data_IF_667885004829
#
_entry.id   IF_667885004829
#
_cell.length_a   1.000
_cell.length_b   1.000
_cell.length_c   1.000
_cell.angle_alpha   90.00
_cell.angle_beta   90.00
_cell.angle_gamma   90.00
#
_symmetry.space_group_name_H-M   'P 1'
#
loop_
_entity.id
_entity.type
_entity.pdbx_description
1 polymer ?
#
# COMPACT_ATOMS: atom_id res chain seq x y z
N UNK A 1 7.10 1.34 -3.57
CA UNK A 1 7.08 2.21 -2.37
C UNK A 1 7.77 3.59 -2.81
N UNK A 2 9.22 2.74 -2.73
CA UNK A 2 9.79 3.57 -2.84
C UNK A 2 9.78 4.49 -4.41
N UNK A 3 9.35 3.75 -5.34
CA UNK A 3 9.79 4.08 -6.44
C UNK A 3 8.12 5.36 -6.78
N UNK A 4 6.48 4.91 -6.00
CA UNK A 4 6.09 5.87 -5.80
C UNK A 4 6.24 7.21 -5.27
N UNK A 5 6.59 7.21 -4.19
CA UNK A 5 6.99 8.56 -3.60
C UNK A 5 8.01 9.63 -3.79
N UNK A 6 8.95 8.99 -5.27
CA UNK A 6 9.31 9.55 -6.47
C UNK A 6 8.37 10.22 -7.55
N UNK A 7 7.24 9.72 -7.61
CA UNK A 7 6.12 10.19 -8.58
C UNK A 7 5.56 11.50 -7.73
N UNK A 8 5.28 11.55 -7.26
CA UNK A 8 4.18 12.33 -6.07
C UNK A 8 4.93 13.75 -6.21
N UNK A 9 3.42 14.26 -6.68
CA UNK A 9 3.44 16.29 -7.30
C UNK A 9 4.15 16.55 -8.76
N UNK A 10 5.10 15.44 -9.46
CA UNK A 10 5.38 15.77 -10.71
C UNK A 10 4.26 15.41 -11.67
N UNK A 11 4.17 15.65 -12.81
CA UNK A 11 3.51 15.94 -13.95
C UNK A 11 2.72 14.48 -14.39
N UNK A 12 3.70 13.29 -13.44
CA UNK A 12 3.07 12.08 -13.73
C UNK A 12 2.35 11.34 -12.50
N UNK A 13 2.17 12.16 -11.62
CA UNK A 13 1.16 11.90 -10.11
C UNK A 13 -0.31 12.33 -10.94
N UNK A 14 -0.66 11.87 -11.48
CA UNK A 14 -2.29 11.54 -12.36
C UNK A 14 -3.44 10.95 -11.36
N UNK A 15 -3.21 10.54 -10.25
CA UNK A 15 -3.78 9.84 -9.19
C UNK A 15 -5.05 10.54 -8.52
N UNK A 16 -4.76 12.09 -8.58
CA UNK A 16 -6.39 12.96 -8.07
C UNK A 16 -7.43 12.71 -9.24
N UNK A 17 -6.67 12.67 -10.65
CA UNK A 17 -7.04 12.85 -11.55
C UNK A 17 -8.16 11.64 -12.05
N UNK A 18 -7.42 10.59 -11.99
CA UNK A 18 -8.14 9.02 -12.42
C UNK A 18 -8.70 9.04 -11.72
N UNK A 19 -8.81 9.02 -9.94
CA UNK A 19 -9.80 8.25 -8.99
C UNK A 19 -10.53 8.47 -8.79
N UNK A 20 -11.76 8.41 -9.54
CA UNK A 20 -13.50 8.75 -9.26
C UNK A 20 -13.87 7.38 -8.69
N UNK A 21 -13.55 6.51 -8.29
CA UNK A 21 -13.69 5.12 -7.89
C UNK A 21 -13.38 4.79 -6.88
N UNK A 22 -14.15 3.47 -5.77
CA UNK A 22 -13.34 3.19 -4.82
C UNK A 22 -12.11 2.17 -4.93
N UNK A 23 -10.62 2.61 -4.52
CA UNK A 23 -9.31 2.20 -4.98
C UNK A 23 -9.24 0.86 -3.87
N UNK A 24 -8.88 0.21 -4.08
CA UNK A 24 -8.31 -1.19 -3.42
C UNK A 24 -6.63 -0.93 -3.94
N UNK A 25 -5.72 -0.50 -2.55
CA UNK A 25 -4.20 -0.05 -2.99
C UNK A 25 -3.32 -1.59 -2.35
N UNK A 26 -2.62 -2.07 -3.29
CA UNK A 26 -1.70 -2.59 -2.61
C UNK A 26 -0.49 -2.21 -3.32
N UNK A 27 0.48 -2.26 -2.23
CA UNK A 27 1.85 -1.74 -1.95
C UNK A 27 2.58 -2.29 -1.04
N UNK A 28 4.32 -2.27 -1.29
CA UNK A 28 4.65 -2.67 -0.98
C UNK A 28 6.52 -1.68 -0.83
N UNK A 29 7.66 -2.23 0.38
CA UNK A 29 8.32 -1.28 -0.01
C UNK A 29 9.93 -1.96 0.12
N UNK A 30 10.59 -2.17 -1.07
CA UNK A 30 11.82 -2.72 -0.78
C UNK A 30 13.23 -2.08 -0.18
N UNK A 31 13.25 -0.95 -0.19
CA UNK A 31 15.07 -0.65 -0.12
C UNK A 31 14.45 0.54 1.34
N UNK A 32 13.47 0.83 1.40
CA UNK A 32 12.46 2.02 2.63
C UNK A 32 12.97 0.99 4.28
N UNK A 33 13.50 1.83 5.25
CA UNK A 33 13.06 1.26 6.44
C UNK A 33 11.87 1.99 6.93
N UNK A 34 11.23 1.43 8.26
CA UNK A 34 10.01 1.99 8.78
C UNK A 34 9.81 3.40 9.08
N UNK A 35 11.06 3.95 9.50
CA UNK A 35 10.49 5.51 8.93
C UNK A 35 10.72 5.88 7.61
N UNK A 36 11.37 5.85 6.85
CA UNK A 36 11.00 5.90 5.41
C UNK A 36 10.05 5.37 5.00
N UNK A 37 9.28 4.09 5.08
CA UNK A 37 8.04 3.49 4.67
C UNK A 37 6.71 4.79 5.43
N UNK A 38 6.88 4.83 6.88
CA UNK A 38 6.27 5.87 7.20
C UNK A 38 5.79 7.61 6.51
N UNK A 39 7.14 7.87 6.37
CA UNK A 39 7.14 9.44 5.49
C UNK A 39 6.96 8.47 4.31
N UNK A 40 7.10 7.98 3.00
CA UNK A 40 6.67 7.79 2.14
C UNK A 40 4.85 7.71 2.13
N UNK A 41 4.25 7.17 3.24
CA UNK A 41 2.91 6.92 3.08
C UNK A 41 2.05 8.42 3.79
N UNK A 42 2.90 9.21 4.39
CA UNK A 42 2.54 10.24 4.96
C UNK A 42 2.31 11.17 4.03
N UNK A 43 3.42 11.23 2.63
CA UNK A 43 3.36 11.95 1.74
C UNK A 43 2.60 11.63 0.65
N UNK A 44 2.25 10.28 0.46
CA UNK A 44 1.14 10.13 -0.42
C UNK A 44 -0.49 10.79 0.22
N UNK A 45 -0.27 9.97 1.49
CA UNK A 45 -1.63 10.77 2.23
C UNK A 45 -2.00 12.27 1.86
N UNK A 46 -1.22 13.14 2.09
CA UNK A 46 -1.35 14.30 1.78
C UNK A 46 -1.22 15.00 0.32
N UNK A 47 -0.82 13.82 -0.51
CA UNK A 47 -0.47 14.05 -1.83
C UNK A 47 -2.19 13.61 -1.98
N UNK A 48 -3.21 13.17 -1.71
CA UNK A 48 -4.71 13.26 -1.59
C UNK A 48 -4.80 11.81 -2.28
N UNK A 49 -3.81 10.88 -2.33
CA UNK A 49 -3.65 9.07 -3.07
C UNK A 49 -4.68 8.60 -2.31
N UNK A 50 -5.17 8.62 -1.37
CA UNK A 50 -6.17 7.82 -0.33
C UNK A 50 -7.73 8.35 -0.59
N UNK A 51 -7.95 9.21 -0.84
CA UNK A 51 -9.09 10.00 -0.85
C UNK A 51 -10.38 8.73 -0.99
N UNK A 52 -10.69 7.70 -2.03
CA UNK A 52 -11.51 7.33 -2.17
C UNK A 52 -10.68 5.84 -1.84
N UNK A 53 -10.16 5.52 -0.96
CA UNK A 53 -9.61 4.13 -0.47
C UNK A 53 -10.65 3.61 -0.14
N UNK A 54 -10.69 1.83 0.36
CA UNK A 54 -11.47 1.42 0.57
C UNK A 54 -11.47 -0.05 0.55
N UNK A 55 -9.83 0.22 0.85
CA UNK A 55 -8.69 -1.17 1.40
C UNK A 55 -7.43 -1.17 1.43
N UNK A 56 -6.47 -1.43 1.99
CA UNK A 56 -4.70 -1.28 1.74
C UNK A 56 -4.39 -3.08 1.99
N UNK A 57 -4.04 -3.23 1.00
CA UNK A 57 -3.07 -4.54 0.98
C UNK A 57 -1.42 -4.02 0.83
N UNK A 58 -0.30 -4.66 2.23
CA UNK A 58 0.83 -4.78 1.76
C UNK A 58 1.95 -5.91 1.95
N UNK A 59 2.54 -5.58 0.97
CA UNK A 59 3.70 -6.84 0.74
C UNK A 59 4.58 -7.07 1.84
N UNK A 60 5.10 -7.94 2.73
CA UNK A 60 6.12 -8.08 3.63
C UNK A 60 7.38 -6.94 2.79
N UNK A 61 8.27 -5.74 3.35
CA UNK A 61 8.87 -4.32 3.09
C UNK A 61 10.35 -5.39 3.30
N UNK A 62 10.85 -5.41 2.15
CA UNK A 62 12.51 -6.41 1.88
C UNK A 62 13.39 -5.57 3.07
N UNK A 63 13.59 -4.13 3.40
CA UNK A 63 14.26 -3.80 4.10
C UNK A 63 13.77 -3.49 5.37
N UNK A 64 12.47 -3.49 5.91
CA UNK A 64 11.71 -2.74 6.76
C UNK A 64 11.14 -4.10 7.75
N UNK A 65 10.96 -5.20 7.09
CA UNK A 65 11.02 -6.04 8.54
C UNK A 65 11.82 -6.84 9.23
N UNK A 66 10.98 -6.93 10.24
CA UNK A 66 11.45 -7.40 11.92
C UNK A 66 12.41 -5.61 12.35
N UNK A 67 12.58 -5.20 11.62
CA UNK A 67 13.18 -3.59 12.12
C UNK A 67 12.79 -2.79 13.24
N UNK A 68 12.86 -2.15 13.84
CA UNK A 68 12.58 -1.26 14.58
C UNK A 68 13.54 -0.20 14.85
N UNK A 69 12.91 1.14 14.60
CA UNK A 69 13.73 2.30 14.77
C UNK A 69 13.35 3.54 15.39
N UNK A 70 13.89 3.63 16.32
CA UNK A 70 12.78 5.19 17.18
C UNK A 70 11.36 4.62 17.83
N UNK A 71 11.29 3.38 17.78
CA UNK A 71 9.51 2.77 18.17
C UNK A 71 9.08 2.98 16.70
N UNK A 72 9.17 2.71 15.67
CA UNK A 72 8.71 2.82 14.81
C UNK A 72 9.32 1.12 13.94
N UNK A 73 8.08 0.40 13.99
CA UNK A 73 8.09 -1.03 13.16
C UNK A 73 7.91 -0.66 11.64
N UNK A 74 7.69 -2.39 10.85
CA UNK A 74 7.00 -2.05 10.03
C UNK A 74 5.27 -2.37 9.71
N UNK A 75 4.79 -2.80 10.84
CA UNK A 75 2.97 -2.43 11.18
C UNK A 75 2.93 -1.13 11.37
N UNK A 76 3.19 -0.33 12.79
CA UNK A 76 2.48 0.79 12.92
C UNK A 76 3.55 2.03 12.35
N UNK A 77 4.41 1.83 11.33
CA UNK A 77 4.48 2.62 10.11
C UNK A 77 3.59 3.04 9.62
N UNK A 78 2.68 2.22 8.94
CA UNK A 78 1.75 1.93 8.23
C UNK A 78 0.45 2.69 9.70
N UNK A 79 0.21 1.83 10.13
CA UNK A 79 -1.22 2.30 11.09
C UNK A 79 -1.34 3.20 11.42
N UNK A 80 -0.48 4.40 12.02
CA UNK A 80 -0.65 5.70 12.42
C UNK A 80 -1.02 6.42 11.36
N UNK A 81 -0.33 6.12 10.27
CA UNK A 81 -1.00 6.99 9.05
C UNK A 81 -2.25 7.10 8.70
N UNK A 82 -3.07 5.97 8.85
CA UNK A 82 -4.43 5.64 8.65
C UNK A 82 -5.71 5.10 9.67
N UNK A 83 -5.06 5.53 11.03
CA UNK A 83 -5.85 5.77 12.13
C UNK A 83 -7.27 6.25 12.28
N UNK A 84 -7.04 7.13 11.20
CA UNK A 84 -8.23 7.93 11.14
C UNK A 84 -9.47 7.82 10.08
N UNK A 85 -9.20 6.50 9.22
CA UNK A 85 -9.67 5.49 8.10
C UNK A 85 -9.77 4.85 8.55
N UNK A 86 -11.35 4.48 8.50
CA UNK A 86 -12.15 3.30 9.37
C UNK A 86 -12.14 2.12 7.64
N UNK A 87 -10.72 1.86 7.47
CA UNK A 87 -10.90 0.36 6.17
C UNK A 87 -9.95 -0.62 6.61
N UNK A 88 -10.42 -1.56 6.07
CA UNK A 88 -9.25 -2.49 5.88
C UNK A 88 -8.26 -2.82 5.51
N UNK A 89 -7.18 -3.38 6.10
CA UNK A 89 -5.79 -3.45 6.16
C UNK A 89 -5.27 -4.87 6.55
N UNK A 90 -4.62 -5.69 4.88
CA UNK A 90 -3.62 -6.69 4.98
C UNK A 90 -2.91 -6.31 4.73
N UNK A 91 -1.99 -7.09 6.14
CA UNK A 91 -0.28 -7.00 6.06
C UNK A 91 0.31 -8.28 5.37
N UNK A 92 1.70 -8.30 5.64
CA UNK A 92 2.38 -9.72 4.96
C UNK A 92 1.86 -10.66 3.84
N UNK A 93 1.21 -9.51 2.59
CA UNK A 93 0.78 -10.47 1.53
C UNK A 93 2.03 -11.08 0.65
N UNK A 94 1.90 -11.64 -0.33
CA UNK A 94 2.41 -12.66 -0.98
C UNK A 94 2.59 -12.01 -2.49
N UNK A 95 3.36 -10.46 -2.19
CA UNK A 95 3.55 -9.90 -2.95
C UNK A 95 4.71 -9.03 -2.77
N UNK A 96 5.52 -8.68 -3.85
CA UNK A 96 6.69 -7.32 -3.73
C UNK A 96 8.27 -8.36 -3.49
N UNK A 97 8.80 -7.88 -3.32
CA UNK A 97 10.30 -8.03 -3.02
C UNK A 97 10.96 -9.61 -2.08
N UNK A 98 9.88 -10.09 -1.78
CA UNK A 98 9.66 -11.33 -0.48
C UNK A 98 9.32 -12.84 -0.80
N UNK A 99 9.71 -13.39 -1.39
CA UNK A 99 8.99 -14.99 -2.14
C UNK A 99 8.47 -15.37 -1.05
N UNK A 100 6.95 -15.70 -1.32
CA UNK A 100 6.59 -16.00 -2.55
C UNK A 100 5.68 -14.59 -3.15
N UNK A 101 6.03 -14.64 -4.20
CA UNK A 101 5.55 -13.48 -5.31
C UNK A 101 4.22 -13.37 -6.17
N UNK A 102 3.32 -13.41 -5.74
CA UNK A 102 1.93 -13.68 -6.14
C UNK A 102 2.08 -12.15 -7.39
N UNK A 103 1.21 -12.49 -8.66
CA UNK A 103 1.39 -11.65 -9.49
C UNK A 103 -0.29 -10.55 -9.73
N UNK A 104 -0.14 -9.38 -9.47
CA UNK A 104 -1.51 -8.30 -9.42
C UNK A 104 -1.48 -7.84 -10.35
N UNK A 105 -2.82 -7.34 -10.88
CA UNK A 105 -3.48 -6.77 -11.95
C UNK A 105 -3.46 -5.23 -11.55
N UNK A 106 -2.62 -4.46 -11.61
CA UNK A 106 -2.95 -3.39 -12.09
C UNK A 106 -4.11 -2.88 -12.62
N UNK A 107 -5.16 -1.70 -12.02
CA UNK A 107 -6.22 -0.97 -12.75
C UNK A 107 -7.39 -2.21 -13.20
N UNK A 108 -7.52 -3.11 -12.69
CA UNK A 108 -8.64 -4.18 -12.58
C UNK A 108 -9.57 -3.55 -11.97
N UNK A 109 -11.19 -3.98 -12.09
CA UNK A 109 -11.89 -3.93 -11.09
C UNK A 109 -11.79 -5.26 -10.14
N UNK A 110 -11.53 -5.45 -9.20
CA UNK A 110 -11.77 -6.21 -7.96
C UNK A 110 -12.47 -6.58 -6.64
N UNK A 111 -12.34 -7.61 -6.11
CA UNK A 111 -13.44 -7.81 -4.73
C UNK A 111 -11.99 -8.64 -3.79
N UNK A 112 -11.59 -8.29 -2.88
CA UNK A 112 -10.59 -8.76 -2.10
C UNK A 112 -11.26 -9.23 -0.84
N UNK A 113 -11.18 -10.35 -0.38
CA UNK A 113 -11.25 -11.34 0.96
C UNK A 113 -10.64 -11.90 1.63
N UNK A 114 -10.44 -12.14 2.76
CA UNK A 114 -9.39 -12.69 3.64
C UNK A 114 -10.62 -13.19 5.06
N UNK A 115 -10.29 -14.16 4.47
CA UNK A 115 -10.64 -15.81 5.54
C UNK A 115 -9.63 -16.65 6.00
N UNK A 116 -9.16 -16.99 5.72
CA UNK A 116 -7.88 -18.51 6.45
C UNK A 116 -7.01 -17.73 5.11
N UNK A 117 -7.20 -17.69 3.94
CA UNK A 117 -6.06 -17.01 2.99
C UNK A 117 -7.04 -15.96 2.81
N UNK A 118 -5.62 -15.33 1.54
CA UNK A 118 -5.91 -13.78 0.86
C UNK A 118 -6.81 -14.67 -0.61
N UNK A 119 -7.74 -14.09 -1.01
CA UNK A 119 -8.41 -14.00 -2.29
C UNK A 119 -8.82 -13.56 -2.78
N UNK A 120 -8.18 -12.68 -4.15
CA UNK A 120 -8.61 -11.59 -5.36
C UNK A 120 -9.31 -12.18 -6.43
N UNK A 121 -10.75 -11.76 -6.49
CA UNK A 121 -11.28 -11.96 -7.85
C UNK A 121 -11.14 -10.83 -8.52
N UNK A 122 -10.47 -11.05 -9.79
CA UNK A 122 -10.53 -9.67 -10.91
C UNK A 122 -12.12 -9.79 -11.97
N UNK A 123 -12.62 -8.94 -12.31
CA UNK A 123 -13.67 -8.48 -13.07
C UNK A 123 -13.54 -7.73 -14.25
N UNK A 124 -14.13 -8.31 -15.43
CA UNK A 124 -14.27 -7.61 -16.41
C UNK A 124 -15.18 -7.29 -17.20
N UNK A 125 -14.84 -6.25 -17.92
CA UNK A 125 -16.19 -5.86 -18.65
C UNK A 125 -16.27 -6.17 -19.63
#
# INVERSE_FOLDING_TARGET
MDVLANLVGTRFDQVKEKDEHHVIWFLEACDLNPLGIRRALWQLKEAGWFKHISGLMLGRPLSGMGVTMLGVDEYNAVLDIFQDIDIPILFDCDFGHIGPTMPIISGANAKVTYEERLKIEYYYK
#
